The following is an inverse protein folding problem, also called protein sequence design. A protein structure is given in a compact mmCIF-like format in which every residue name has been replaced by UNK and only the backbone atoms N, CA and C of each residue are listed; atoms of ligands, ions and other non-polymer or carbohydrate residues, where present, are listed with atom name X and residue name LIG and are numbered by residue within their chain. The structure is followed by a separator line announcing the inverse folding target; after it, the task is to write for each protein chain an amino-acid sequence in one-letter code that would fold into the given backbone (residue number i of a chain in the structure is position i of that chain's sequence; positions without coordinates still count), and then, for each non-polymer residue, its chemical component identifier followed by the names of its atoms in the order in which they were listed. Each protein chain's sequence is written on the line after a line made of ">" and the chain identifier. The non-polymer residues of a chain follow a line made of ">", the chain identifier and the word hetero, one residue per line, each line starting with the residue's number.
data_IF_122892376020
#
_entry.id   IF_122892376020
#
_cell.length_a   1.000
_cell.length_b   1.000
_cell.length_c   1.000
_cell.angle_alpha   90.00
_cell.angle_beta   90.00
_cell.angle_gamma   90.00
#
_symmetry.space_group_name_H-M   'P 1'
#
loop_
_entity.id
_entity.type
_entity.pdbx_description
1 polymer ?
#
# COMPACT_ATOMS: atom_id res chain seq x y z
N UNK A 1 6.43 -5.42 -22.13
CA UNK A 1 7.09 -5.91 -20.65
C UNK A 1 6.43 -5.47 -19.88
N UNK A 2 6.03 -6.27 -18.94
CA UNK A 2 5.08 -6.10 -17.47
C UNK A 2 5.07 -7.42 -17.12
N UNK A 3 4.93 -6.99 -15.50
CA UNK A 3 5.71 -8.34 -14.23
C UNK A 3 4.30 -9.09 -13.59
N UNK A 4 3.27 -8.46 -14.48
CA UNK A 4 1.98 -9.19 -14.26
C UNK A 4 1.65 -10.35 -14.52
N UNK A 5 0.76 -11.17 -13.68
CA UNK A 5 -0.34 -11.98 -14.51
C UNK A 5 -1.55 -11.43 -14.74
N UNK A 6 -2.20 -12.41 -15.28
CA UNK A 6 -3.88 -11.43 -15.64
C UNK A 6 -4.33 -12.49 -14.45
N UNK A 7 -5.47 -11.76 -13.77
CA UNK A 7 -6.67 -11.14 -13.11
C UNK A 7 -8.15 -10.90 -13.60
N UNK A 8 -9.51 -11.98 -13.52
CA UNK A 8 -10.18 -11.39 -13.85
C UNK A 8 -10.66 -10.26 -13.87
N UNK A 9 -10.47 -9.31 -12.45
CA UNK A 9 -10.54 -7.82 -13.11
C UNK A 9 -10.41 -6.79 -13.81
N UNK A 10 -9.30 -7.32 -14.60
CA UNK A 10 -8.71 -7.49 -16.53
C UNK A 10 -9.83 -7.20 -17.22
N UNK A 11 -10.56 -8.01 -17.18
CA UNK A 11 -11.20 -8.68 -18.82
C UNK A 11 -11.99 -7.66 -19.13
N UNK A 12 -12.42 -7.02 -18.69
CA UNK A 12 -13.48 -5.14 -18.73
C UNK A 12 -13.17 -4.43 -19.69
N UNK A 13 -11.32 -4.37 -19.70
CA UNK A 13 -10.92 -3.11 -20.76
C UNK A 13 -9.57 -3.82 -21.43
N UNK A 14 -8.94 -5.06 -20.94
CA UNK A 14 -7.43 -5.63 -21.28
C UNK A 14 -7.98 -6.87 -22.11
N UNK A 15 -9.05 -5.91 -23.05
CA UNK A 15 -9.27 -7.61 -24.62
C UNK A 15 -8.47 -8.44 -25.18
N UNK A 16 -7.42 -8.30 -25.04
CA UNK A 16 -6.21 -9.19 -25.57
C UNK A 16 -6.55 -10.49 -24.40
N UNK A 17 -6.96 -10.44 -23.33
CA UNK A 17 -7.15 -11.26 -21.81
C UNK A 17 -8.82 -12.16 -22.18
N UNK A 18 -8.68 -13.00 -22.12
CA UNK A 18 -9.87 -13.86 -22.23
C UNK A 18 -10.00 -14.95 -20.49
N UNK A 19 -11.12 -15.29 -20.12
CA UNK A 19 -11.29 -15.83 -18.45
C UNK A 19 -10.29 -17.39 -18.60
N UNK A 20 -10.06 -17.76 -19.80
CA UNK A 20 -8.98 -18.90 -19.78
C UNK A 20 -8.03 -18.71 -19.64
N UNK A 21 -7.52 -17.39 -19.97
CA UNK A 21 -6.09 -16.56 -19.35
C UNK A 21 -5.24 -16.78 -18.38
N UNK A 22 -6.35 -16.28 -17.06
CA UNK A 22 -6.21 -16.11 -15.85
C UNK A 22 -5.00 -16.72 -15.20
N UNK A 23 -4.17 -15.77 -14.36
CA UNK A 23 -3.12 -16.50 -14.02
C UNK A 23 -1.94 -16.71 -14.49
N UNK A 24 -2.10 -16.11 -15.85
CA UNK A 24 -0.64 -16.58 -17.13
C UNK A 24 0.05 -15.06 -17.18
N UNK A 25 1.14 -15.03 -17.78
CA UNK A 25 1.97 -13.26 -17.90
C UNK A 25 1.01 -12.41 -18.67
N UNK A 26 0.87 -11.56 -18.63
CA UNK A 26 -0.16 -10.67 -19.44
C UNK A 26 0.63 -9.86 -20.87
N UNK A 27 1.84 -10.06 -20.69
CA UNK A 27 3.05 -10.08 -21.58
C UNK A 27 3.00 -10.83 -23.10
N UNK A 28 3.10 -12.48 -22.19
CA UNK A 28 3.11 -13.42 -22.98
C UNK A 28 1.78 -13.65 -23.48
N UNK A 29 0.74 -13.55 -23.37
CA UNK A 29 -0.46 -13.79 -23.69
C UNK A 29 -1.13 -12.88 -24.62
N UNK A 30 -0.04 -11.31 -23.79
CA UNK A 30 -0.64 -10.05 -25.12
C UNK A 30 -0.21 -10.70 -26.47
N UNK A 31 1.06 -10.87 -26.57
CA UNK A 31 1.66 -11.52 -27.82
C UNK A 31 0.87 -12.55 -28.37
N UNK A 32 0.74 -13.84 -27.82
CA UNK A 32 -0.25 -15.16 -28.05
C UNK A 32 -1.16 -14.33 -29.30
N UNK A 33 -1.95 -13.64 -28.88
CA UNK A 33 -3.18 -13.01 -28.89
C UNK A 33 -3.03 -11.80 -30.10
N UNK A 34 -2.26 -11.19 -30.01
CA UNK A 34 -1.25 -10.39 -30.88
C UNK A 34 -1.00 -11.39 -32.47
N UNK A 35 -0.30 -12.28 -32.50
CA UNK A 35 -0.11 -13.22 -33.67
C UNK A 35 -0.88 -13.92 -34.18
N UNK A 36 -2.11 -13.99 -33.45
CA UNK A 36 -3.33 -14.92 -34.07
C UNK A 36 -3.95 -13.87 -34.38
N UNK A 37 -4.05 -12.41 -34.96
CA UNK A 37 -4.95 -11.85 -36.35
C UNK A 37 -3.53 -11.06 -36.75
N UNK A 38 -2.36 -10.97 -36.55
CA UNK A 38 -0.83 -10.54 -37.39
C UNK A 38 -0.27 -11.32 -36.72
N UNK A 39 0.26 -12.35 -37.78
CA UNK A 39 1.31 -13.31 -37.48
C UNK A 39 2.47 -12.89 -37.78
N UNK A 40 2.80 -11.64 -38.89
CA UNK A 40 3.73 -10.84 -39.22
C UNK A 40 4.58 -10.21 -38.41
N UNK A 41 4.00 -9.99 -36.88
CA UNK A 41 4.18 -8.63 -35.86
C UNK A 41 5.39 -9.48 -35.09
N UNK A 42 6.88 -8.72 -35.31
CA UNK A 42 7.95 -9.27 -34.54
C UNK A 42 7.72 -8.78 -32.76
N UNK A 43 7.02 -9.59 -31.89
CA UNK A 43 6.94 -8.94 -30.62
C UNK A 43 7.60 -9.82 -29.96
N UNK A 44 8.59 -9.32 -28.72
CA UNK A 44 9.82 -9.73 -27.74
C UNK A 44 8.82 -9.31 -26.46
N UNK A 45 8.36 -9.88 -25.65
CA UNK A 45 7.19 -10.11 -24.75
C UNK A 45 8.34 -10.98 -23.73
N UNK A 46 8.63 -9.78 -21.96
CA UNK A 46 9.21 -9.66 -21.09
C UNK A 46 7.97 -9.86 -19.89
N UNK A 47 8.21 -11.31 -19.05
CA UNK A 47 7.39 -11.16 -18.22
C UNK A 47 8.26 -11.18 -16.58
N UNK A 48 8.50 -9.60 -16.54
CA UNK A 48 9.31 -9.35 -15.25
C UNK A 48 8.90 -7.69 -15.47
N UNK A 49 9.80 -7.33 -14.36
CA UNK A 49 10.07 -5.83 -13.72
C UNK A 49 10.65 -4.59 -14.67
N UNK A 50 10.25 -3.82 -15.35
CA UNK A 50 11.41 -2.77 -16.03
C UNK A 50 12.16 -2.15 -15.25
N UNK A 51 12.40 -2.62 -13.59
CA UNK A 51 13.25 -1.89 -12.91
C UNK A 51 14.36 -3.03 -12.51
N UNK A 52 14.03 -4.29 -12.92
CA UNK A 52 15.44 -5.19 -13.05
C UNK A 52 16.16 -4.85 -14.06
N UNK A 53 17.58 -4.83 -13.15
CA UNK A 53 19.02 -4.50 -13.46
C UNK A 53 19.03 -4.74 -15.26
N UNK A 54 18.89 -5.94 -16.04
CA UNK A 54 18.81 -6.30 -16.86
C UNK A 54 18.42 -5.44 -17.78
N UNK A 55 17.65 -4.43 -17.94
CA UNK A 55 16.62 -3.53 -18.94
C UNK A 55 17.52 -2.14 -18.53
N UNK A 56 18.92 -2.30 -18.31
CA UNK A 56 19.44 -1.03 -18.62
C UNK A 56 19.73 -0.16 -19.47
N UNK A 57 20.53 1.32 -19.39
CA UNK A 57 20.62 2.27 -20.47
C UNK A 57 20.42 1.84 -21.95
N UNK A 58 21.81 0.59 -21.84
CA UNK A 58 21.67 -0.31 -23.37
C UNK A 58 20.57 -0.58 -23.64
N UNK A 59 20.06 -1.44 -23.02
CA UNK A 59 18.54 -2.46 -23.42
C UNK A 59 17.85 -0.84 -23.78
N UNK A 60 18.03 -0.03 -23.15
CA UNK A 60 16.82 1.39 -23.92
C UNK A 60 17.39 1.86 -24.86
N UNK A 61 18.77 2.17 -25.70
CA UNK A 61 18.93 2.48 -26.46
C UNK A 61 18.79 1.94 -27.98
N UNK A 62 18.07 0.71 -27.90
CA UNK A 62 18.05 -0.38 -28.80
C UNK A 62 16.64 0.45 -29.63
N UNK A 63 16.06 0.95 -29.05
CA UNK A 63 14.70 1.50 -29.21
C UNK A 63 14.57 2.82 -29.73
N UNK A 64 13.72 3.33 -30.48
CA UNK A 64 13.63 4.48 -31.48
C UNK A 64 12.41 5.28 -30.62
N UNK A 65 11.78 4.70 -29.89
CA UNK A 65 10.76 5.34 -29.24
C UNK A 65 10.26 4.33 -27.96
N UNK A 66 9.89 5.11 -26.26
CA UNK A 66 9.39 3.97 -25.58
C UNK A 66 7.88 4.91 -24.66
N UNK A 67 6.87 3.94 -25.30
CA UNK A 67 5.58 4.27 -24.70
C UNK A 67 5.47 3.43 -22.98
N UNK A 68 4.47 4.43 -22.24
CA UNK A 68 4.45 4.27 -20.59
C UNK A 68 2.89 3.42 -20.99
N UNK A 69 2.98 2.99 -20.50
CA UNK A 69 1.25 1.90 -19.97
C UNK A 69 1.22 1.51 -18.83
N UNK A 70 2.00 2.23 -17.84
CA UNK A 70 2.03 2.05 -16.40
C UNK A 70 1.05 2.81 -15.41
N UNK A 71 0.91 1.82 -14.46
CA UNK A 71 -0.27 2.89 -13.36
C UNK A 71 0.48 2.98 -12.04
N UNK A 72 1.85 2.99 -11.74
CA UNK A 72 2.48 2.94 -11.04
C UNK A 72 3.62 4.52 -11.04
N UNK A 73 3.95 5.14 -9.77
CA UNK A 73 4.68 6.37 -9.70
C UNK A 73 6.00 5.84 -10.30
N UNK A 74 6.46 4.91 -9.27
CA UNK A 74 8.09 4.57 -9.08
C UNK A 74 8.42 4.23 -10.83
N UNK A 75 7.63 3.06 -11.33
CA UNK A 75 7.71 2.46 -12.49
C UNK A 75 8.38 3.53 -13.62
N UNK A 76 7.26 4.62 -13.54
CA UNK A 76 7.33 5.73 -14.17
C UNK A 76 8.84 6.98 -14.20
N UNK A 77 8.64 7.10 -12.47
CA UNK A 77 10.20 7.35 -12.64
C UNK A 77 11.25 6.94 -13.36
N UNK A 78 11.32 5.45 -13.00
CA UNK A 78 12.69 4.75 -13.48
C UNK A 78 12.74 4.61 -14.47
N UNK A 79 11.35 4.57 -15.44
CA UNK A 79 11.80 4.73 -17.10
C UNK A 79 11.70 6.22 -17.96
N UNK A 80 11.30 7.18 -16.96
CA UNK A 80 11.83 8.44 -17.01
C UNK A 80 13.09 8.63 -17.29
N UNK A 81 13.75 8.41 -16.18
CA UNK A 81 14.97 8.43 -16.11
C UNK A 81 16.24 7.59 -17.12
N UNK A 82 15.28 6.57 -17.64
CA UNK A 82 16.15 5.70 -18.18
C UNK A 82 16.10 6.01 -19.76
N UNK A 83 14.95 6.63 -20.26
CA UNK A 83 14.51 7.35 -21.58
C UNK A 83 15.62 8.81 -21.33
N UNK A 84 15.98 9.43 -20.28
CA UNK A 84 16.69 10.48 -20.39
C UNK A 84 17.92 10.58 -20.63
N UNK A 85 18.27 8.65 -20.14
CA UNK A 85 19.97 8.77 -19.66
C UNK A 85 20.35 7.74 -21.33
N UNK A 86 19.15 7.09 -22.06
CA UNK A 86 19.53 6.66 -23.37
C UNK A 86 19.13 7.58 -24.47
N UNK A 87 18.68 8.66 -23.93
CA UNK A 87 18.44 9.80 -24.93
C UNK A 87 17.35 9.37 -25.88
N UNK A 88 16.03 8.59 -25.46
CA UNK A 88 15.34 7.97 -26.10
C UNK A 88 13.80 8.91 -25.84
N UNK A 89 12.65 9.11 -27.31
CA UNK A 89 12.10 9.81 -27.09
C UNK A 89 10.63 9.07 -26.19
N UNK A 90 10.39 9.38 -24.49
CA UNK A 90 8.94 8.87 -24.14
C UNK A 90 7.83 9.18 -24.82
N UNK A 91 6.85 8.34 -24.81
CA UNK A 91 5.31 9.09 -24.66
C UNK A 91 4.64 8.63 -23.60
N UNK A 92 4.51 9.47 -22.52
CA UNK A 92 3.72 9.08 -21.34
C UNK A 92 2.29 9.20 -21.29
N UNK A 93 1.54 8.32 -20.73
CA UNK A 93 0.07 8.54 -20.99
C UNK A 93 -0.51 7.83 -19.63
N UNK A 94 -1.56 8.40 -19.60
CA UNK A 94 -2.80 7.57 -17.55
C UNK A 94 -3.72 7.98 -18.16
N UNK A 95 -5.01 7.22 -17.45
CA UNK A 95 -6.07 7.64 -17.78
C UNK A 95 -7.27 6.71 -16.27
N UNK A 96 -8.39 7.44 -15.75
CA UNK A 96 -8.73 7.48 -14.28
C UNK A 96 -10.54 8.08 -14.75
N UNK A 97 -10.97 6.97 -14.38
CA UNK A 97 -12.25 6.65 -14.95
C UNK A 97 -12.77 7.45 -16.71
N UNK A 98 -13.40 8.61 -16.72
CA UNK A 98 -13.46 9.09 -18.11
C UNK A 98 -12.32 10.21 -18.81
N UNK A 99 -11.25 10.56 -17.36
CA UNK A 99 -10.11 11.69 -17.62
C UNK A 99 -8.75 10.45 -18.23
N UNK A 100 -8.02 11.25 -18.95
CA UNK A 100 -6.91 10.91 -19.66
C UNK A 100 -5.71 11.92 -20.43
N UNK A 101 -4.73 11.89 -20.63
CA UNK A 101 -3.73 12.93 -20.97
C UNK A 101 -2.46 11.78 -21.23
N UNK A 102 -2.00 12.51 -22.73
CA UNK A 102 -1.03 11.85 -22.96
C UNK A 102 0.16 13.22 -23.16
N UNK A 103 1.57 13.10 -23.26
CA UNK A 103 2.35 13.70 -22.99
C UNK A 103 3.73 13.20 -23.91
N UNK A 104 4.39 13.27 -24.66
CA UNK A 104 5.82 13.16 -24.77
C UNK A 104 6.69 13.98 -23.92
N UNK A 105 7.91 13.66 -23.78
CA UNK A 105 9.03 13.38 -23.13
C UNK A 105 10.64 13.49 -24.08
N UNK A 106 10.85 14.85 -24.53
CA UNK A 106 12.65 14.22 -25.14
C UNK A 106 13.24 15.24 -24.37
N UNK A 107 14.41 14.82 -23.83
CA UNK A 107 15.75 15.79 -23.47
C UNK A 107 16.47 16.26 -24.19
N UNK A 108 16.41 17.63 -23.40
CA UNK A 108 16.54 19.03 -23.79
C UNK A 108 16.06 19.38 -24.69
N UNK A 109 14.49 18.90 -24.48
CA UNK A 109 13.30 19.91 -26.07
C UNK A 109 12.24 19.78 -24.81
N UNK A 110 11.74 19.05 -23.99
CA UNK A 110 10.35 18.89 -23.04
C UNK A 110 11.07 19.16 -21.88
N UNK A 111 9.82 19.28 -21.21
CA UNK A 111 10.15 18.90 -19.63
C UNK A 111 10.19 17.47 -19.59
N UNK A 112 10.91 17.38 -18.47
CA UNK A 112 10.70 15.13 -18.16
C UNK A 112 9.35 15.08 -17.18
N UNK A 113 8.86 14.09 -16.79
CA UNK A 113 8.21 13.45 -15.80
C UNK A 113 7.96 14.02 -14.45
N UNK A 114 9.34 14.13 -14.10
CA UNK A 114 9.35 14.76 -12.70
C UNK A 114 9.98 16.18 -12.04
N UNK A 115 9.55 17.09 -13.62
CA UNK A 115 9.68 18.51 -13.16
C UNK A 115 9.05 18.79 -12.84
N UNK A 116 7.63 18.62 -12.80
CA UNK A 116 6.37 19.06 -11.50
C UNK A 116 6.46 18.27 -10.41
N UNK A 117 6.08 18.26 -9.66
CA UNK A 117 5.93 17.70 -8.66
C UNK A 117 4.62 16.87 -8.52
N UNK A 118 4.09 15.86 -8.26
CA UNK A 118 3.00 15.10 -8.60
C UNK A 118 2.39 15.12 -7.08
N UNK A 119 1.06 15.12 -7.14
CA UNK A 119 0.75 15.04 -5.66
C UNK A 119 1.13 13.81 -5.12
N UNK A 120 1.38 13.81 -3.92
CA UNK A 120 2.24 12.45 -2.98
C UNK A 120 0.78 11.52 -2.65
N UNK A 121 0.69 10.30 -2.52
CA UNK A 121 -0.25 9.60 -1.55
C UNK A 121 -0.48 10.63 -0.32
N UNK A 122 -1.42 10.53 0.08
CA UNK A 122 -2.29 10.74 1.47
C UNK A 122 -1.11 9.84 2.36
N UNK A 123 -0.64 10.42 3.63
CA UNK A 123 0.05 9.99 4.73
C UNK A 123 -0.62 10.44 5.75
N UNK A 124 -1.09 9.51 6.57
CA UNK A 124 -1.58 9.65 8.03
C UNK A 124 -0.89 9.42 9.27
N UNK A 125 -0.55 10.90 10.47
CA UNK A 125 0.26 10.73 11.52
C UNK A 125 -0.62 9.58 12.17
N UNK A 126 0.49 8.92 12.63
CA UNK A 126 0.93 7.59 13.11
C UNK A 126 -0.41 7.63 14.51
N UNK A 127 -0.29 9.34 15.32
CA UNK A 127 -1.38 8.73 16.21
C UNK A 127 -2.72 8.82 16.11
N UNK A 128 -2.90 9.23 14.87
CA UNK A 128 -3.98 9.67 14.45
C UNK A 128 -4.20 7.86 13.86
N UNK A 129 -3.96 7.26 13.34
CA UNK A 129 -4.27 6.14 12.75
C UNK A 129 -4.58 5.14 14.30
N UNK A 130 -3.40 5.34 15.27
CA UNK A 130 -3.39 4.37 16.69
C UNK A 130 -4.23 4.55 17.78
N UNK A 131 -4.60 6.10 18.03
CA UNK A 131 -5.38 6.73 19.21
C UNK A 131 -6.45 7.51 18.39
N UNK A 132 -6.63 7.61 17.71
CA UNK A 132 -7.73 8.79 17.46
C UNK A 132 -8.18 8.92 16.08
N UNK A 133 -8.58 8.06 15.60
CA UNK A 133 -9.46 7.78 13.79
C UNK A 133 -10.59 8.04 13.75
N UNK A 134 -10.78 9.61 13.30
CA UNK A 134 -11.68 10.28 13.05
C UNK A 134 -12.80 10.37 11.98
N UNK A 135 -11.91 9.04 10.86
CA UNK A 135 -12.20 8.87 9.36
C UNK A 135 -12.43 7.88 8.71
N UNK A 136 -13.16 6.92 8.47
CA UNK A 136 -13.69 5.62 7.74
C UNK A 136 -12.47 4.86 7.20
N UNK A 137 -10.98 6.21 6.39
CA UNK A 137 -10.06 5.92 5.67
C UNK A 137 -8.91 5.71 6.63
N UNK A 138 -9.13 6.11 8.17
CA UNK A 138 -8.02 6.04 8.81
C UNK A 138 -8.42 4.49 9.45
N UNK A 139 -9.71 3.99 9.89
CA UNK A 139 -10.10 2.48 10.05
C UNK A 139 -9.35 1.48 9.21
N UNK A 140 -9.37 1.87 7.74
CA UNK A 140 -8.86 1.14 6.67
C UNK A 140 -7.05 1.07 6.97
N UNK A 141 -6.69 2.15 6.46
CA UNK A 141 -5.18 2.47 7.26
C UNK A 141 -4.76 0.99 8.21
N UNK A 142 -5.63 1.40 9.70
CA UNK A 142 -4.80 0.69 10.66
C UNK A 142 -5.30 -0.58 10.09
N UNK A 143 -6.47 -1.37 9.58
CA UNK A 143 -6.60 -2.69 8.99
C UNK A 143 -5.47 -3.02 7.94
N UNK A 144 -4.89 -2.21 7.08
CA UNK A 144 -3.69 -2.88 6.21
C UNK A 144 -2.22 -3.00 7.07
N UNK A 145 -2.19 -1.90 8.19
CA UNK A 145 -0.98 -2.22 8.98
C UNK A 145 -1.08 -3.41 9.76
N UNK A 146 -2.66 -3.39 9.96
CA UNK A 146 -2.48 -4.72 11.18
C UNK A 146 -2.32 -5.92 10.36
N UNK A 147 -2.72 -5.86 8.99
CA UNK A 147 -2.61 -7.26 7.94
C UNK A 147 -0.85 -7.31 7.90
N UNK A 148 0.03 -6.50 7.49
CA UNK A 148 1.18 -6.40 7.66
C UNK A 148 1.83 -6.46 8.75
N UNK A 149 2.19 -5.98 10.34
CA UNK A 149 2.16 -6.52 11.07
C UNK A 149 1.81 -8.15 11.80
N UNK A 150 0.40 -8.78 11.15
CA UNK A 150 0.88 -10.07 11.68
C UNK A 150 1.44 -11.06 10.51
N UNK A 151 0.81 -10.61 8.84
CA UNK A 151 1.27 -11.28 7.92
C UNK A 151 2.68 -11.10 6.75
N UNK A 152 3.12 -9.85 7.18
CA UNK A 152 3.59 -8.96 5.84
C UNK A 152 4.82 -9.22 6.74
N UNK A 153 5.47 -8.18 6.58
CA UNK A 153 7.21 -7.43 6.29
C UNK A 153 6.72 -6.35 7.70
N UNK A 154 7.59 -6.81 9.24
CA UNK A 154 7.45 -5.71 10.11
C UNK A 154 8.18 -4.73 10.00
N UNK A 155 7.29 -3.38 10.02
CA UNK A 155 7.51 -1.98 9.83
C UNK A 155 7.00 -1.43 10.62
N UNK A 156 8.13 -0.69 11.48
CA UNK A 156 7.94 0.22 12.95
C UNK A 156 7.05 1.39 12.71
N UNK A 157 7.29 1.77 11.24
CA UNK A 157 6.13 2.85 11.09
C UNK A 157 4.68 2.29 10.95
N UNK A 158 4.32 1.09 11.15
CA UNK A 158 2.69 0.49 10.70
C UNK A 158 2.94 -0.04 11.85
N UNK A 159 3.32 0.43 13.58
CA UNK A 159 2.66 -0.34 14.59
C UNK A 159 1.18 0.27 14.96
N UNK A 160 0.21 -0.91 15.17
CA UNK A 160 -0.92 -0.86 15.77
C UNK A 160 -1.56 -0.81 16.88
N UNK A 161 -0.54 -1.27 17.74
CA UNK A 161 -1.21 -1.29 19.57
C UNK A 161 -0.70 0.75 19.66
N UNK A 162 -2.03 0.89 20.67
CA UNK A 162 -1.97 2.29 21.39
C UNK A 162 -0.83 2.88 21.32
N UNK A 163 -0.47 4.29 20.78
CA UNK A 163 0.73 5.13 21.41
C UNK A 163 0.67 5.77 22.35
N UNK A 164 1.47 5.26 23.34
CA UNK A 164 1.68 5.79 24.57
C UNK A 164 2.37 7.22 24.38
N UNK A 165 3.06 8.09 23.52
CA UNK A 165 4.21 8.74 23.21
C UNK A 165 3.36 9.87 22.71
N UNK A 166 2.14 9.48 22.47
CA UNK A 166 1.40 10.67 22.26
C UNK A 166 1.25 11.97 22.97
N UNK A 167 1.46 13.35 22.36
CA UNK A 167 1.47 14.32 22.79
C UNK A 167 0.30 14.39 23.82
N UNK A 168 -0.55 14.25 22.73
CA UNK A 168 -2.58 14.81 22.88
C UNK A 168 -2.77 13.95 24.34
N UNK A 169 -2.47 13.01 24.69
CA UNK A 169 -2.57 11.98 25.56
C UNK A 169 -1.92 12.07 26.92
N UNK A 170 -0.69 13.10 27.43
CA UNK A 170 -0.03 13.81 28.27
C UNK A 170 -0.70 14.63 28.95
N UNK A 171 -0.70 14.64 30.37
CA UNK A 171 -1.21 16.57 30.98
C UNK A 171 -0.68 17.52 31.01
N UNK A 172 1.36 17.16 31.08
CA UNK A 172 1.97 18.07 31.40
C UNK A 172 3.42 17.87 30.24
N UNK A 173 3.68 18.61 29.73
CA UNK A 173 4.76 19.11 28.86
C UNK A 173 5.93 17.79 29.01
N UNK A 174 6.33 18.06 31.03
CA UNK A 174 6.93 16.62 31.41
C UNK A 174 6.71 15.47 31.22
N UNK A 175 5.53 15.29 31.05
CA UNK A 175 5.20 13.86 31.01
C UNK A 175 5.08 13.70 29.77
N UNK A 176 4.44 14.34 28.61
CA UNK A 176 5.06 14.05 27.51
C UNK A 176 6.13 13.70 26.93
N UNK A 177 7.28 14.18 27.50
CA UNK A 177 8.41 14.12 27.07
C UNK A 177 9.38 12.93 27.74
N UNK A 178 8.55 12.62 29.26
CA UNK A 178 9.09 11.01 29.79
C UNK A 178 8.65 10.58 29.16
N UNK A 179 6.99 10.32 28.49
CA UNK A 179 6.67 9.08 27.95
C UNK A 179 7.36 9.23 26.14
N UNK A 180 7.96 9.93 25.78
CA UNK A 180 8.07 10.15 24.62
C UNK A 180 9.90 9.46 24.99
N UNK A 181 10.89 9.81 25.79
CA UNK A 181 12.04 9.34 26.58
C UNK A 181 11.76 7.97 26.71
N UNK A 182 10.52 7.60 27.47
CA UNK A 182 10.57 6.17 27.51
C UNK A 182 9.79 5.28 26.19
N UNK A 183 9.85 5.79 25.64
CA UNK A 183 9.55 5.47 24.26
C UNK A 183 10.40 5.00 23.06
N UNK A 184 12.06 5.89 23.85
CA UNK A 184 13.21 5.63 22.64
C UNK A 184 14.32 4.95 23.48
N UNK A 185 14.35 5.22 25.35
CA UNK A 185 14.99 4.41 26.06
C UNK A 185 14.13 2.71 26.43
N UNK A 186 14.39 2.08 25.58
CA UNK A 186 13.52 1.06 26.05
C UNK A 186 14.51 -0.02 26.87
N UNK A 187 14.55 0.13 28.04
CA UNK A 187 14.95 -0.43 29.20
C UNK A 187 13.89 -1.30 29.91
N UNK A 188 14.45 -2.70 29.62
CA UNK A 188 14.14 -4.21 30.76
C UNK A 188 12.54 -4.43 30.56
N UNK A 189 11.49 -3.68 30.40
CA UNK A 189 10.13 -4.62 29.41
C UNK A 189 10.14 -4.70 28.03
N UNK A 190 10.89 -6.00 27.54
CA UNK A 190 10.59 -6.03 26.25
C UNK A 190 8.94 -5.82 25.73
N UNK A 191 8.89 -4.64 25.18
CA UNK A 191 7.22 -4.68 24.78
C UNK A 191 7.34 -5.72 23.51
N UNK A 192 6.45 -6.97 23.96
CA UNK A 192 6.14 -8.10 22.79
C UNK A 192 5.43 -7.28 21.31
N UNK A 193 6.17 -7.52 20.70
CA UNK A 193 5.51 -7.03 19.47
C UNK A 193 4.31 -7.66 19.21
N UNK A 194 3.31 -6.88 18.23
CA UNK A 194 2.15 -7.53 17.92
C UNK A 194 1.97 -8.99 17.22
N UNK A 195 3.56 -8.85 16.34
CA UNK A 195 3.28 -10.13 15.31
C UNK A 195 4.29 -11.00 16.44
N UNK A 196 5.47 -10.85 16.76
CA UNK A 196 5.51 -11.93 18.33
C UNK A 196 4.51 -12.31 18.98
N UNK A 197 3.85 -11.46 19.71
CA UNK A 197 2.21 -12.24 20.22
C UNK A 197 1.27 -13.00 19.72
N UNK A 198 1.54 -12.18 18.32
CA UNK A 198 0.44 -13.04 17.11
C UNK A 198 0.57 -14.49 17.70
N UNK A 199 1.85 -14.46 17.01
CA UNK A 199 3.02 -15.79 16.86
C UNK A 199 3.21 -16.71 18.01
N UNK A 200 3.26 -16.28 18.96
CA UNK A 200 2.92 -17.41 20.41
C UNK A 200 1.89 -17.54 21.30
N UNK A 201 0.41 -16.62 20.23
CA UNK A 201 -0.94 -17.44 20.51
C UNK A 201 -1.32 -18.55 19.06
N UNK A 202 -0.28 -19.05 18.16
CA UNK A 202 -0.47 -19.41 17.21
C UNK A 202 -1.54 -18.92 16.36
N UNK A 203 -1.56 -17.47 15.99
CA UNK A 203 -2.61 -16.66 15.45
C UNK A 203 -4.10 -17.05 15.89
N UNK A 204 -4.34 -17.21 16.73
CA UNK A 204 -5.66 -17.77 17.46
C UNK A 204 -6.91 -16.28 17.09
N UNK A 205 -7.96 -16.52 16.57
CA UNK A 205 -8.51 -15.66 15.81
C UNK A 205 -9.56 -15.12 17.06
N UNK A 206 -9.50 -15.70 18.34
CA UNK A 206 -10.33 -14.89 19.24
C UNK A 206 -9.90 -14.68 20.00
N UNK A 207 -8.49 -14.45 20.32
CA UNK A 207 -7.34 -14.19 21.00
C UNK A 207 -6.96 -12.90 20.00
N UNK A 208 -6.65 -12.74 19.04
CA UNK A 208 -6.50 -11.84 18.22
C UNK A 208 -7.58 -10.81 18.37
N UNK A 209 -8.99 -11.07 18.13
CA UNK A 209 -10.09 -10.29 18.58
C UNK A 209 -10.17 -9.57 19.66
N UNK A 210 -10.30 -10.41 20.74
CA UNK A 210 -9.53 -9.86 21.86
C UNK A 210 -8.76 -8.71 22.38
N UNK A 211 -7.50 -9.27 22.24
CA UNK A 211 -6.26 -8.06 22.51
C UNK A 211 -6.88 -6.94 21.45
N UNK A 212 -6.72 -6.78 20.04
CA UNK A 212 -7.10 -5.75 19.24
C UNK A 212 -8.65 -4.71 19.84
N UNK A 213 -9.42 -5.38 19.27
CA UNK A 213 -10.91 -4.93 19.94
C UNK A 213 -11.56 -4.58 20.88
N UNK A 214 -10.73 -5.08 22.12
CA UNK A 214 -11.33 -5.37 23.59
C UNK A 214 -10.37 -4.43 24.29
N UNK A 215 -9.19 -5.21 24.39
CA UNK A 215 -7.84 -5.03 25.53
C UNK A 215 -7.09 -3.66 24.76
N UNK A 216 -6.65 -3.45 23.58
CA UNK A 216 -6.38 -2.61 23.56
C UNK A 216 -7.18 -1.15 23.42
N UNK A 217 -8.42 -1.10 23.15
CA UNK A 217 -9.66 -0.46 23.46
C UNK A 217 -9.41 0.06 24.84
N UNK A 218 -9.59 -0.87 25.72
CA UNK A 218 -10.01 -0.78 26.95
C UNK A 218 -8.31 0.21 27.66
N UNK A 219 -7.35 -0.61 27.06
CA UNK A 219 -6.15 0.28 27.00
C UNK A 219 -6.05 2.17 26.89
N UNK A 220 -6.60 2.02 25.41
CA UNK A 220 -6.82 3.54 24.82
C UNK A 220 -7.82 4.54 25.87
N UNK A 221 -9.20 4.06 26.78
CA UNK A 221 -9.87 4.52 27.36
C UNK A 221 -8.79 5.11 29.06
N UNK A 222 -7.86 4.45 29.18
CA UNK A 222 -6.97 4.86 30.31
C UNK A 222 -6.26 6.31 29.85
N UNK A 223 -6.29 6.91 28.72
CA UNK A 223 -5.97 7.84 28.12
C UNK A 223 -7.00 9.16 28.42
N UNK A 224 -7.63 9.20 29.29
CA UNK A 224 -8.56 9.96 29.29
C UNK A 224 -8.76 11.77 29.00
N UNK A 225 -7.64 12.37 28.57
CA UNK A 225 -7.35 13.41 27.36
C UNK A 225 -7.62 13.57 26.54
N UNK A 226 -7.29 12.72 25.69
CA UNK A 226 -8.14 12.26 24.16
C UNK A 226 -9.50 12.05 24.03
N UNK A 227 -10.39 11.92 25.60
CA UNK A 227 -12.13 11.71 24.83
C UNK A 227 -12.50 12.93 25.45
N UNK A 228 -12.19 14.13 25.99
CA UNK A 228 -12.67 14.96 26.72
C UNK A 228 -13.47 15.87 25.24
N UNK A 229 -12.75 15.70 24.32
CA UNK A 229 -13.63 17.13 23.00
C UNK A 229 -14.59 15.40 22.14
N UNK A 230 -14.06 14.29 22.26
CA UNK A 230 -14.50 12.82 21.22
C UNK A 230 -14.97 11.90 22.20
N UNK A 231 -16.00 11.69 21.26
CA UNK A 231 -16.36 10.24 21.81
C UNK A 231 -15.72 8.91 22.11
N UNK A 232 -15.51 9.04 23.00
CA UNK A 232 -14.77 7.71 23.92
C UNK A 232 -15.11 6.52 22.98
N UNK A 233 -14.33 5.60 22.53
CA UNK A 233 -14.42 4.06 21.77
C UNK A 233 -15.38 3.20 22.54
N UNK A 234 -16.23 2.11 22.02
CA UNK A 234 -16.55 1.10 22.73
C UNK A 234 -15.55 -0.21 22.75
N UNK A 235 -15.42 -1.13 23.71
CA UNK A 235 -14.84 -1.85 24.09
C UNK A 235 -15.84 -2.94 22.97
N UNK A 236 -15.35 -3.97 22.61
CA UNK A 236 -16.23 -5.11 22.02
C UNK A 236 -15.74 -6.36 22.46
N UNK A 237 -16.99 -7.17 22.64
CA UNK A 237 -16.89 -8.89 23.47
C UNK A 237 -16.84 -9.75 22.40
N UNK A 238 -16.30 -10.81 22.48
CA UNK A 238 -16.59 -11.81 21.14
C UNK A 238 -17.81 -12.18 21.02
N UNK A 239 -18.08 -13.11 22.81
CA UNK A 239 -19.10 -13.54 22.90
C UNK A 239 -20.49 -12.73 22.73
N UNK A 240 -20.50 -11.41 23.41
CA UNK A 240 -21.44 -10.38 22.70
C UNK A 240 -21.79 -10.15 21.69
N UNK A 241 -20.88 -10.20 20.86
CA UNK A 241 -21.28 -9.69 19.18
C UNK A 241 -21.38 -11.34 18.38
N UNK A 242 -21.22 -12.18 18.92
CA UNK A 242 -22.01 -13.16 18.53
C UNK A 242 -22.84 -13.75 18.28
N UNK A 243 -23.30 -13.66 20.04
CA UNK A 243 -25.10 -13.69 20.54
C UNK A 243 -25.74 -12.54 19.95
N UNK A 244 -25.73 -11.93 19.71
CA UNK A 244 -26.37 -10.36 18.53
C UNK A 244 -26.53 -11.16 17.57
N UNK A 245 -25.51 -11.53 16.86
CA UNK A 245 -25.55 -11.89 15.35
C UNK A 245 -26.23 -12.79 14.98
N UNK A 246 -26.68 -13.82 16.03
CA UNK A 246 -27.72 -14.95 16.01
C UNK A 246 -29.16 -14.61 16.19
N UNK A 247 -29.44 -13.63 16.96
CA UNK A 247 -30.41 -13.00 17.29
C UNK A 247 -31.58 -12.21 16.14
N UNK A 248 -30.68 -12.11 14.73
CA UNK A 248 -30.75 -11.14 13.88
C UNK A 248 -31.08 -11.62 11.87
N UNK A 249 -30.79 -13.08 12.48
CA UNK A 249 -31.53 -13.65 11.35
C UNK A 249 -32.87 -14.59 11.42
N UNK A 250 -33.53 -14.14 10.34
CA UNK A 250 -34.70 -14.92 10.36
C UNK A 250 -34.69 -16.45 10.23
#
# INVERSE_FOLDING_TARGET
>A
IDLDTIDVSNLNRQFLFQKKHVGRSKAQVAKESVLQFYPEANIIAYHDSIMNPDYNVEFFRQFTLVMNALDNRAARNHVNRMCLAADVPLIESGTAGYLGQVTVIKKGVTECYECHPKPTQKTFPGCTIRNTPSEPIHCIVWAKYLFNQLFGEEDADQEVSPDRADPEAAWEPAEAEARARASSEDGEIKRVSTKEWAKSTGYDPVKLFTKLFKDDIRYLLTMDKLWRKRKPPVPLDWAEVQNQGNCSSP
#
